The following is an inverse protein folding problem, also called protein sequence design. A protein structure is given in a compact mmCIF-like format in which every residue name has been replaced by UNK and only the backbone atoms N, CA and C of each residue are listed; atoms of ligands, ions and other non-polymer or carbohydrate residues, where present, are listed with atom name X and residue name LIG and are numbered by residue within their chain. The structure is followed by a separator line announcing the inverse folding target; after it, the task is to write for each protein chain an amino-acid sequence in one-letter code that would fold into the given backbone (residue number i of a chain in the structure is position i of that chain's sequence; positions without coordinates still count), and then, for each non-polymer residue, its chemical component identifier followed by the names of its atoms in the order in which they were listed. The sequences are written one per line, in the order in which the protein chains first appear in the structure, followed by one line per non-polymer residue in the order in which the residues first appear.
data_IF_430436940885
#
_entry.id   IF_430436940885
#
_cell.length_a   1.000
_cell.length_b   1.000
_cell.length_c   1.000
_cell.angle_alpha   90.00
_cell.angle_beta   90.00
_cell.angle_gamma   90.00
#
_symmetry.space_group_name_H-M   'P 1'
#
loop_
_entity.id
_entity.type
_entity.pdbx_description
1 polymer ?
#
# COMPACT_ATOMS: atom_id res chain seq x y z
N UNK A 1 -3.31 -21.19 -11.33
CA UNK A 1 -3.49 -20.47 -11.04
C UNK A 1 -2.00 -20.36 -10.18
N UNK A 2 -1.69 -21.05 -9.45
CA UNK A 2 -0.63 -20.95 -8.19
C UNK A 2 0.99 -21.10 -9.45
N UNK A 3 0.48 -22.14 -10.13
CA UNK A 3 2.26 -22.69 -10.90
C UNK A 3 2.45 -21.33 -11.85
N UNK A 4 1.32 -20.36 -12.49
CA UNK A 4 1.48 -19.14 -12.85
C UNK A 4 1.71 -18.07 -12.15
N UNK A 5 1.69 -17.88 -10.93
CA UNK A 5 1.54 -17.14 -9.92
C UNK A 5 3.47 -17.51 -9.52
N UNK A 6 3.88 -18.55 -9.64
CA UNK A 6 5.32 -18.67 -9.31
C UNK A 6 6.19 -18.71 -10.08
N UNK A 7 6.14 -18.85 -11.21
CA UNK A 7 6.64 -18.54 -12.42
C UNK A 7 6.53 -17.11 -12.46
N UNK A 8 5.52 -16.09 -12.86
CA UNK A 8 5.73 -14.86 -12.28
C UNK A 8 6.64 -13.97 -11.20
N UNK A 9 6.49 -15.05 -9.99
CA UNK A 9 7.55 -14.39 -8.69
C UNK A 9 8.69 -14.58 -8.85
N UNK A 10 8.94 -15.59 -10.06
CA UNK A 10 10.35 -16.37 -10.59
C UNK A 10 10.83 -15.74 -11.45
N UNK A 11 9.97 -15.12 -12.39
CA UNK A 11 10.78 -13.73 -13.50
C UNK A 11 10.80 -12.35 -12.62
N UNK A 12 10.46 -12.34 -11.82
CA UNK A 12 10.71 -10.68 -10.99
C UNK A 12 11.58 -11.26 -9.35
N UNK A 13 12.17 -10.16 -10.26
CA UNK A 13 14.02 -10.13 -9.00
C UNK A 13 13.10 -8.95 -7.88
N UNK A 14 12.16 -9.51 -7.14
CA UNK A 14 11.69 -9.22 -5.83
C UNK A 14 12.96 -8.72 -4.69
N UNK A 15 14.16 -8.62 -5.03
CA UNK A 15 15.18 -8.03 -4.51
C UNK A 15 15.38 -6.30 -4.71
N UNK A 16 14.75 -5.69 -5.40
CA UNK A 16 14.97 -4.53 -5.85
C UNK A 16 13.40 -3.63 -4.82
N UNK A 17 12.83 -4.80 -4.71
CA UNK A 17 11.41 -4.17 -3.77
C UNK A 17 11.53 -4.00 -2.54
N UNK A 18 12.12 -5.21 -2.19
CA UNK A 18 12.79 -5.44 -0.99
C UNK A 18 13.76 -4.21 -0.05
N UNK A 19 14.36 -4.02 -1.02
CA UNK A 19 15.17 -2.84 -0.53
C UNK A 19 14.65 -1.56 -0.96
N UNK A 20 13.74 -1.21 -1.27
CA UNK A 20 12.97 0.09 -1.77
C UNK A 20 12.24 -0.06 -0.53
N UNK A 21 11.55 -0.95 -0.10
CA UNK A 21 11.07 -0.97 1.50
C UNK A 21 11.35 -1.22 2.33
N UNK A 22 12.71 -1.73 2.63
CA UNK A 22 13.67 -1.44 3.82
C UNK A 22 13.90 -0.34 3.88
N UNK A 23 14.52 0.68 2.76
CA UNK A 23 14.71 2.57 2.82
C UNK A 23 13.38 3.03 3.27
N UNK A 24 12.23 2.77 2.51
CA UNK A 24 11.38 3.13 3.07
C UNK A 24 10.28 2.75 5.03
N UNK A 25 11.05 1.94 5.42
CA UNK A 25 10.81 1.63 6.32
C UNK A 25 11.27 2.73 7.58
N UNK A 26 12.83 2.94 7.13
CA UNK A 26 13.65 3.68 7.79
C UNK A 26 13.71 5.04 8.12
N UNK A 27 13.61 5.66 6.70
CA UNK A 27 12.91 6.74 6.34
C UNK A 27 11.58 7.51 7.23
N UNK A 28 10.51 6.71 7.15
CA UNK A 28 9.39 6.66 8.15
C UNK A 28 9.23 6.63 9.73
N UNK A 29 10.27 5.55 10.01
CA UNK A 29 11.16 5.76 11.36
C UNK A 29 11.84 6.74 12.22
N UNK A 30 12.62 7.43 11.08
CA UNK A 30 13.32 8.54 10.96
C UNK A 30 12.46 9.55 11.02
N UNK A 31 11.95 9.85 10.50
CA UNK A 31 10.22 11.09 10.32
C UNK A 31 9.63 10.62 12.03
N UNK A 32 9.20 9.57 12.57
CA UNK A 32 8.29 9.45 13.23
C UNK A 32 9.06 10.08 14.90
N UNK A 33 10.38 9.76 14.90
CA UNK A 33 11.26 10.24 16.02
C UNK A 33 11.37 11.23 15.90
N UNK A 34 11.73 11.96 14.31
CA UNK A 34 11.83 13.24 14.43
C UNK A 34 10.43 14.38 14.98
N UNK A 35 9.58 13.48 14.33
CA UNK A 35 8.28 14.58 15.20
C UNK A 35 8.00 13.99 16.64
N UNK A 36 8.61 12.90 17.19
CA UNK A 36 8.43 13.18 18.76
C UNK A 36 9.27 13.76 19.21
N UNK A 37 10.51 13.84 19.26
CA UNK A 37 11.33 15.42 19.54
C UNK A 37 11.05 16.61 19.28
N UNK A 38 10.52 16.86 18.10
CA UNK A 38 9.80 18.46 18.31
C UNK A 38 8.51 18.56 18.57
N UNK A 39 7.98 17.40 19.28
CA UNK A 39 6.72 17.65 20.27
C UNK A 39 7.25 17.90 21.56
N UNK A 40 8.23 16.77 22.15
CA UNK A 40 8.99 17.63 23.33
C UNK A 40 9.29 18.94 23.15
N UNK A 41 9.84 19.05 22.34
CA UNK A 41 10.32 20.91 22.54
C UNK A 41 9.13 21.78 22.56
N UNK A 42 7.63 21.67 21.35
CA UNK A 42 6.81 22.88 21.83
C UNK A 42 5.74 22.21 22.37
N UNK A 43 5.65 21.38 23.34
CA UNK A 43 5.14 21.17 24.33
C UNK A 43 3.59 21.07 23.98
N UNK A 44 3.53 20.29 23.06
CA UNK A 44 2.42 20.07 22.35
C UNK A 44 1.46 18.83 23.08
N UNK A 45 0.36 19.00 23.86
CA UNK A 45 -0.10 17.51 24.41
C UNK A 45 -0.56 16.69 23.47
N UNK A 46 -1.06 17.08 22.26
CA UNK A 46 -1.55 16.36 21.63
C UNK A 46 -0.63 15.23 20.62
N UNK A 47 0.30 15.31 20.45
CA UNK A 47 1.31 15.12 19.85
C UNK A 47 2.44 13.60 20.62
N UNK A 48 1.57 13.84 22.22
CA UNK A 48 2.20 13.03 23.38
C UNK A 48 1.49 11.83 23.61
N UNK A 49 0.25 11.60 23.05
CA UNK A 49 -1.05 10.96 23.38
C UNK A 49 0.18 9.41 22.86
N UNK A 50 0.33 8.56 23.02
CA UNK A 50 0.68 6.93 22.71
C UNK A 50 -0.81 6.83 21.42
N UNK A 51 -1.61 7.12 22.05
CA UNK A 51 -2.73 6.44 20.44
C UNK A 51 -2.42 7.47 18.88
N UNK A 52 -1.99 8.67 19.07
CA UNK A 52 -2.22 9.36 18.16
C UNK A 52 -0.85 8.91 17.35
N UNK A 53 0.56 8.94 18.51
CA UNK A 53 1.73 8.68 17.53
C UNK A 53 1.47 6.89 16.72
N UNK A 54 0.27 5.99 17.25
CA UNK A 54 0.74 4.72 16.62
C UNK A 54 -0.37 4.66 15.26
N UNK A 55 -1.65 5.81 15.41
CA UNK A 55 -1.66 5.85 14.68
C UNK A 55 -1.29 6.46 13.18
N UNK A 56 -0.97 7.66 13.36
CA UNK A 56 0.73 8.53 12.46
C UNK A 56 1.15 7.81 11.92
N UNK A 57 2.24 6.43 13.00
CA UNK A 57 2.69 5.49 12.46
C UNK A 57 2.04 4.70 11.80
N UNK A 58 0.84 4.16 11.48
CA UNK A 58 0.04 3.43 10.52
C UNK A 58 -0.41 4.05 9.13
N UNK A 59 -0.88 5.38 9.34
CA UNK A 59 -1.00 6.18 7.97
C UNK A 59 0.06 6.22 7.62
N UNK A 60 1.11 6.63 8.13
CA UNK A 60 2.59 6.95 7.07
C UNK A 60 2.66 5.40 6.23
N UNK A 61 2.75 4.23 7.28
CA UNK A 61 3.06 3.01 6.58
C UNK A 61 2.05 3.04 5.14
N UNK A 62 0.74 2.94 6.13
CA UNK A 62 -0.46 3.08 4.59
C UNK A 62 -0.32 4.08 3.43
N UNK A 63 0.32 4.98 3.70
CA UNK A 63 0.52 5.67 2.81
C UNK A 63 1.64 5.46 1.52
N UNK A 64 2.75 4.73 1.90
CA UNK A 64 3.75 4.57 1.42
C UNK A 64 3.38 3.48 1.07
N UNK A 65 2.96 2.07 1.35
CA UNK A 65 2.81 1.00 0.75
C UNK A 65 1.25 1.46 -0.77
N UNK A 66 0.44 2.19 -0.80
CA UNK A 66 -0.50 2.27 -1.58
C UNK A 66 0.31 2.91 -2.88
N UNK A 67 1.53 3.71 -2.59
CA UNK A 67 2.54 4.70 -3.55
C UNK A 67 3.76 2.98 -4.44
N UNK A 68 4.22 2.04 -3.09
CA UNK A 68 4.80 1.58 -3.86
C UNK A 68 4.30 -0.04 -4.32
N UNK A 69 2.76 -0.22 -4.04
CA UNK A 69 1.81 -0.98 -4.79
C UNK A 69 1.41 -0.61 -6.12
N UNK A 70 1.13 0.68 -6.30
CA UNK A 70 1.28 1.02 -7.85
C UNK A 70 2.85 1.47 -8.45
N UNK A 71 3.37 1.46 -7.32
CA UNK A 71 4.83 1.18 -8.33
C UNK A 71 4.81 -0.22 -8.97
N UNK A 72 4.37 -1.29 -8.38
CA UNK A 72 4.35 -2.86 -8.45
C UNK A 72 3.77 -2.82 -9.64
N UNK A 73 2.54 -2.66 -9.61
CA UNK A 73 2.00 -2.56 -10.86
C UNK A 73 1.99 -1.76 -12.21
N UNK A 74 2.31 -1.07 -11.66
CA UNK A 74 2.86 0.04 -13.28
C UNK A 74 4.25 -1.25 -13.48
N UNK A 75 5.33 -1.51 -12.99
CA UNK A 75 6.21 -2.56 -13.31
C UNK A 75 5.49 -3.91 -13.97
N UNK A 76 4.62 -4.55 -13.03
CA UNK A 76 4.74 -5.92 -13.44
C UNK A 76 3.13 -5.83 -15.08
N UNK A 77 2.49 -4.64 -14.78
CA UNK A 77 1.66 -4.79 -15.88
C UNK A 77 1.68 -3.85 -17.29
N UNK A 78 1.45 -2.17 -16.49
CA UNK A 78 1.91 -1.73 -17.42
C UNK A 78 3.01 -1.71 -18.07
N UNK A 79 4.45 -1.84 -17.66
CA UNK A 79 5.53 -1.41 -18.15
C UNK A 79 5.32 -2.44 -19.63
N UNK A 80 4.90 -3.88 -19.66
CA UNK A 80 4.45 -4.45 -21.05
C UNK A 80 3.77 -4.03 -21.47
N UNK A 81 2.85 -3.33 -21.23
CA UNK A 81 1.80 -2.64 -22.14
C UNK A 81 2.33 -1.12 -22.89
N UNK A 82 3.40 -1.00 -22.52
CA UNK A 82 3.88 0.18 -22.73
C UNK A 82 5.14 -0.34 -24.39
N UNK A 83 5.83 -1.70 -23.67
CA UNK A 83 6.92 -2.14 -24.51
C UNK A 83 6.49 -3.42 -25.57
N UNK A 84 4.77 -3.27 -25.84
CA UNK A 84 4.35 -3.95 -26.72
C UNK A 84 4.58 -5.73 -26.62
N UNK A 85 5.32 -6.10 -25.69
CA UNK A 85 5.55 -7.50 -24.95
C UNK A 85 4.64 -8.52 -24.79
N UNK A 86 3.61 -7.82 -24.62
CA UNK A 86 2.26 -7.91 -24.65
C UNK A 86 1.86 -8.89 -26.26
N UNK A 87 2.05 -8.52 -27.32
CA UNK A 87 2.30 -9.54 -28.15
C UNK A 87 2.90 -10.90 -28.06
N UNK A 88 4.18 -11.30 -27.39
CA UNK A 88 4.59 -12.18 -27.34
C UNK A 88 3.46 -12.95 -26.21
N UNK A 89 2.40 -12.44 -25.36
CA UNK A 89 1.50 -12.65 -24.59
C UNK A 89 0.29 -13.73 -25.45
N UNK A 90 0.44 -13.12 -26.61
CA UNK A 90 -1.11 -13.32 -27.68
C UNK A 90 -0.41 -14.46 -28.46
N UNK A 91 0.80 -15.26 -28.68
CA UNK A 91 1.31 -16.53 -28.94
C UNK A 91 1.60 -17.33 -27.78
N UNK A 92 0.81 -17.21 -26.54
CA UNK A 92 0.69 -18.14 -25.62
C UNK A 92 -0.91 -19.02 -25.25
N UNK A 93 -1.09 -20.31 -25.55
CA UNK A 93 -2.45 -20.70 -25.70
C UNK A 93 -3.09 -20.81 -24.27
N UNK A 94 -2.97 -19.58 -23.69
CA UNK A 94 -3.38 -18.91 -22.09
C UNK A 94 -4.28 -18.12 -22.16
N UNK A 95 -5.68 -18.21 -21.60
CA UNK A 95 -6.83 -16.92 -21.74
C UNK A 95 -5.60 -15.74 -20.61
N UNK A 96 -6.12 -14.66 -21.82
CA UNK A 96 -5.39 -13.44 -21.12
C UNK A 96 -6.01 -12.71 -19.68
N UNK A 97 -7.53 -12.94 -19.80
CA UNK A 97 -7.85 -12.46 -18.57
C UNK A 97 -7.30 -13.30 -17.43
N UNK A 98 -6.79 -14.94 -17.18
CA UNK A 98 -5.98 -15.52 -16.38
C UNK A 98 -4.89 -15.02 -16.08
N UNK A 99 -3.96 -14.35 -17.07
CA UNK A 99 -2.63 -13.92 -16.84
C UNK A 99 -2.51 -12.81 -16.10
N UNK A 100 -3.92 -11.74 -16.96
CA UNK A 100 -3.59 -10.42 -15.90
C UNK A 100 -4.02 -10.31 -14.19
N UNK A 101 -5.06 -11.53 -14.08
CA UNK A 101 -5.88 -11.44 -12.96
C UNK A 101 -4.78 -12.38 -11.74
N UNK A 102 -3.82 -12.85 -12.52
CA UNK A 102 -2.65 -13.73 -11.71
C UNK A 102 -1.59 -12.33 -11.37
N UNK A 103 -1.42 -11.67 -12.39
CA UNK A 103 -0.46 -10.30 -12.04
C UNK A 103 -1.06 -9.31 -10.35
N UNK A 104 -2.01 -9.34 -10.84
CA UNK A 104 -2.93 -8.45 -9.64
C UNK A 104 -3.24 -9.08 -8.38
N UNK A 105 -3.35 -10.07 -8.25
CA UNK A 105 -3.43 -11.18 -7.06
C UNK A 105 -2.15 -11.04 -6.54
N UNK A 106 -1.19 -11.11 -7.14
CA UNK A 106 0.50 -11.44 -7.11
C UNK A 106 0.69 -9.97 -6.57
N UNK A 107 0.44 -8.68 -7.13
CA UNK A 107 0.65 -7.24 -6.62
C UNK A 107 -0.17 -7.02 -5.20
N UNK A 108 -1.58 -7.76 -5.28
CA UNK A 108 -2.79 -7.72 -4.09
C UNK A 108 -2.17 -7.98 -2.35
N UNK A 109 -1.27 -9.39 -3.01
CA UNK A 109 -1.08 -10.14 -1.89
C UNK A 109 0.40 -9.90 -1.58
N UNK A 110 1.02 -9.11 -2.28
CA UNK A 110 2.68 -8.46 -1.98
C UNK A 110 2.36 -7.41 -1.24
N UNK A 111 1.48 -6.57 -1.62
CA UNK A 111 1.19 -5.32 -1.03
C UNK A 111 0.06 -5.60 0.37
N UNK A 112 -0.21 -6.49 0.89
CA UNK A 112 -0.94 -6.75 1.92
C UNK A 112 -0.12 -7.47 2.82
N UNK A 113 1.12 -8.28 2.82
CA UNK A 113 1.84 -8.63 3.13
C UNK A 113 2.80 -7.77 3.80
N UNK A 114 3.36 -7.04 3.14
CA UNK A 114 3.98 -5.40 3.27
C UNK A 114 3.79 -4.64 4.05
N UNK A 115 2.89 -4.30 3.99
CA UNK A 115 2.03 -3.26 4.33
C UNK A 115 1.80 -4.09 6.27
N UNK A 116 1.36 -5.18 6.66
CA UNK A 116 1.47 -5.97 7.67
C UNK A 116 2.44 -6.25 8.43
N UNK A 117 3.61 -6.83 7.60
CA UNK A 117 5.10 -6.87 8.14
C UNK A 117 5.59 -5.06 8.26
N UNK A 118 5.54 -4.24 8.13
CA UNK A 118 6.02 -3.21 8.00
C UNK A 118 5.53 -2.39 8.99
N UNK A 119 4.23 -2.18 9.28
CA UNK A 119 3.49 -2.31 10.85
C UNK A 119 3.81 -2.48 11.71
N UNK A 120 3.91 -3.91 11.70
CA UNK A 120 5.10 -4.50 13.23
C UNK A 120 6.32 -4.23 13.19
N UNK A 121 7.31 -3.84 12.16
CA UNK A 121 8.35 -3.41 12.69
C UNK A 121 8.77 -2.05 12.97
N UNK A 122 7.66 -0.83 12.74
CA UNK A 122 8.00 0.61 12.25
C UNK A 122 7.13 0.50 14.31
N UNK A 123 5.97 -0.22 14.43
CA UNK A 123 5.23 0.00 15.76
C UNK A 123 6.21 -0.70 16.57
N UNK A 124 6.88 -1.96 16.33
CA UNK A 124 7.78 -2.53 17.08
C UNK A 124 9.51 -1.82 17.43
N UNK A 125 10.05 -1.22 16.59
CA UNK A 125 10.95 -0.32 16.55
C UNK A 125 10.76 0.93 17.36
N UNK A 126 9.82 1.55 17.09
CA UNK A 126 9.84 2.66 17.72
C UNK A 126 9.26 2.72 19.64
N UNK A 127 8.63 1.09 19.70
CA UNK A 127 8.34 0.62 21.17
C UNK A 127 9.64 0.62 21.83
N UNK A 128 10.61 -0.29 20.99
CA UNK A 128 11.82 -0.24 21.65
C UNK A 128 12.58 1.11 21.90
N UNK A 129 12.64 1.87 20.97
CA UNK A 129 13.09 3.36 20.97
C UNK A 129 12.57 4.09 22.49
N UNK A 130 11.31 4.08 22.52
CA UNK A 130 10.56 4.67 23.53
C UNK A 130 11.35 4.12 25.58
N UNK A 131 11.22 3.04 25.09
CA UNK A 131 11.80 1.93 26.34
C UNK A 131 13.24 2.24 26.54
N UNK A 132 13.77 2.78 25.56
CA UNK A 132 15.24 3.46 25.63
C UNK A 132 15.48 5.16 26.21
N UNK A 133 14.41 5.70 25.59
CA UNK A 133 14.73 7.05 26.09
C UNK A 133 13.68 7.61 26.29
N UNK A 134 12.77 6.87 26.91
CA UNK A 134 11.64 7.25 27.90
C UNK A 134 10.82 8.81 27.55
N UNK A 135 10.36 8.47 25.92
CA UNK A 135 10.37 9.78 24.89
C UNK A 135 8.56 10.10 25.28
N UNK A 136 7.36 9.18 25.97
CA UNK A 136 6.37 9.54 26.08
C UNK A 136 6.31 9.44 27.55
N UNK A 137 5.27 10.47 28.04
CA UNK A 137 5.29 10.39 29.71
C UNK A 137 4.23 9.05 30.06
N UNK A 138 3.90 8.79 29.33
CA UNK A 138 2.51 7.86 29.72
C UNK A 138 3.12 6.16 29.20
N UNK A 139 3.09 5.29 29.83
CA UNK A 139 3.13 3.57 29.56
C UNK A 139 1.98 3.04 28.56
N UNK A 140 2.79 2.77 27.36
CA UNK A 140 1.70 2.16 26.35
C UNK A 140 0.84 1.10 26.91
N UNK A 141 -0.26 1.24 27.28
CA UNK A 141 -1.39 0.02 27.25
C UNK A 141 -1.68 -0.98 26.32
N UNK A 142 -1.08 -2.32 26.79
CA UNK A 142 -1.32 -3.40 26.23
C UNK A 142 -2.62 -3.77 24.99
N UNK A 143 -3.91 -2.49 25.64
CA UNK A 143 -4.89 -2.56 25.36
C UNK A 143 -4.97 -1.91 23.87
N UNK A 144 -4.39 -0.60 23.89
CA UNK A 144 -4.00 0.13 22.95
C UNK A 144 -3.38 -0.68 21.64
N UNK A 145 -2.30 -1.45 21.57
CA UNK A 145 -1.62 -2.30 20.75
C UNK A 145 -2.32 -3.51 20.12
N UNK A 146 -3.76 -4.08 21.33
CA UNK A 146 -4.03 -5.13 20.75
C UNK A 146 -5.42 -5.00 19.73
N UNK A 147 -6.24 -3.17 20.26
CA UNK A 147 -7.06 -2.75 19.32
C UNK A 147 -6.74 -2.50 18.04
N UNK A 148 -5.25 -1.87 18.41
CA UNK A 148 -4.63 -1.80 16.77
C UNK A 148 -4.11 -2.41 15.98
N UNK A 149 -3.98 -3.14 16.59
CA UNK A 149 -3.49 -4.43 15.94
C UNK A 149 -4.63 -5.38 15.15
N UNK A 150 -5.77 -5.79 15.95
CA UNK A 150 -7.32 -5.85 15.28
C UNK A 150 -7.32 -5.52 14.08
N UNK A 151 -7.34 -3.94 14.16
CA UNK A 151 -7.71 -2.99 13.15
C UNK A 151 -6.77 -2.90 11.63
N UNK A 152 -5.70 -3.36 12.39
CA UNK A 152 -4.68 -3.44 11.24
C UNK A 152 -4.62 -4.23 10.33
N UNK A 153 -5.44 -5.16 10.16
CA UNK A 153 -5.60 -6.54 9.16
C UNK A 153 -7.39 -5.89 8.54
N UNK A 154 -8.02 -5.48 8.71
CA UNK A 154 -9.08 -4.74 7.62
C UNK A 154 -8.69 -3.22 7.13
N UNK A 155 -7.50 -2.89 7.65
CA UNK A 155 -7.05 -1.55 7.56
C UNK A 155 -5.90 -1.59 5.77
N UNK A 156 -4.96 -2.73 6.39
CA UNK A 156 -4.64 -3.90 5.66
C UNK A 156 -5.33 -4.28 3.88
N UNK A 157 -6.31 -4.21 4.08
CA UNK A 157 -7.16 -5.31 3.16
C UNK A 157 -7.88 -4.51 2.53
N UNK A 158 -7.89 -2.52 3.29
CA UNK A 158 -8.18 -1.54 3.02
C UNK A 158 -7.39 -0.75 1.76
N UNK A 159 -6.13 -1.13 1.99
CA UNK A 159 -5.02 -0.47 1.59
C UNK A 159 -4.47 -1.56 0.60
N UNK A 160 -4.44 -2.49 0.60
CA UNK A 160 -4.18 -3.46 -0.24
C UNK A 160 -5.64 -3.06 -2.05
N UNK A 161 -6.56 -3.17 -1.73
CA UNK A 161 -7.89 -2.84 -2.85
C UNK A 161 -7.27 -1.21 -3.01
N UNK A 162 -7.12 -0.35 -2.35
CA UNK A 162 -6.81 1.33 -2.71
C UNK A 162 -5.81 1.08 -3.33
N UNK A 163 -4.68 0.56 -3.24
CA UNK A 163 -3.17 0.18 -4.33
C UNK A 163 -3.59 -0.18 -5.97
N UNK A 164 -5.07 -0.64 -6.36
CA UNK A 164 -5.64 -0.99 -7.69
C UNK A 164 -5.85 -0.24 -7.87
N UNK A 165 -6.54 1.30 -7.17
CA UNK A 165 -7.03 2.23 -7.81
C UNK A 165 -6.30 3.07 -9.18
N UNK A 166 -4.85 3.23 -9.16
CA UNK A 166 -3.61 3.77 -9.67
C UNK A 166 -4.09 2.71 -11.34
N UNK A 167 -4.14 1.76 -11.27
CA UNK A 167 -4.66 1.10 -12.63
C UNK A 167 -5.36 1.29 -13.42
N UNK A 168 -6.24 1.73 -13.05
CA UNK A 168 -7.24 2.67 -14.50
C UNK A 168 -6.45 3.50 -15.20
N UNK A 169 -5.68 4.58 -14.52
CA UNK A 169 -5.28 5.48 -15.07
C UNK A 169 -4.04 5.04 -15.87
N UNK A 170 -3.16 4.27 -15.17
CA UNK A 170 -2.51 3.51 -15.49
C UNK A 170 -2.23 2.43 -16.85
N UNK A 171 -3.35 1.77 -17.08
CA UNK A 171 -3.74 1.45 -18.56
C UNK A 171 -4.62 1.75 -19.67
N UNK A 172 -4.77 3.50 -19.53
CA UNK A 172 -5.48 3.74 -20.18
C UNK A 172 -4.48 5.14 -20.70
N UNK A 173 -3.56 5.25 -20.41
CA UNK A 173 -2.51 6.28 -20.81
C UNK A 173 -1.06 5.66 -20.84
N UNK A 174 -1.18 4.24 -20.87
CA UNK A 174 0.07 3.10 -20.82
C UNK A 174 1.19 3.89 -21.19
N UNK A 175 1.13 4.22 -19.64
CA UNK A 175 2.56 5.01 -18.97
C UNK A 175 2.70 4.68 -17.53
N UNK A 176 4.00 4.28 -17.16
CA UNK A 176 4.95 4.26 -15.90
C UNK A 176 4.32 5.61 -14.81
N UNK A 177 5.21 6.78 -15.33
CA UNK A 177 4.70 7.41 -14.32
C UNK A 177 3.34 7.94 -14.53
N UNK A 178 2.50 7.83 -14.79
CA UNK A 178 0.93 8.63 -15.27
C UNK A 178 0.63 7.60 -13.51
N UNK A 179 0.61 6.27 -13.17
CA UNK A 179 0.54 5.34 -12.75
C UNK A 179 0.86 6.17 -10.92
N UNK A 180 2.17 6.09 -10.92
CA UNK A 180 2.95 6.40 -9.64
C UNK A 180 2.30 8.04 -9.45
N UNK A 181 2.44 9.18 -10.30
CA UNK A 181 0.83 10.25 -9.96
C UNK A 181 -0.11 10.38 -9.72
N UNK A 182 -1.33 9.22 -10.09
CA UNK A 182 -2.26 9.07 -9.55
C UNK A 182 -2.34 8.41 -8.27
N UNK A 183 -1.37 7.46 -7.79
CA UNK A 183 -1.30 6.83 -6.56
C UNK A 183 -1.06 7.97 -5.34
N UNK A 184 -0.15 9.15 -5.87
CA UNK A 184 -0.56 10.15 -4.90
C UNK A 184 -1.55 11.09 -4.60
N UNK A 185 -2.62 11.35 -5.67
CA UNK A 185 -3.84 11.57 -5.51
C UNK A 185 -5.26 10.56 -4.56
N UNK A 186 -4.45 9.46 -5.15
CA UNK A 186 -5.27 8.36 -4.67
C UNK A 186 -4.92 8.01 -2.94
N UNK A 187 -3.72 8.31 -2.40
CA UNK A 187 -3.23 8.48 -1.37
C UNK A 187 -4.05 9.80 -0.67
N UNK A 188 -3.78 10.79 -0.91
CA UNK A 188 -4.31 12.42 -0.53
C UNK A 188 -5.92 12.14 -0.21
N UNK A 189 -6.48 11.08 -0.78
CA UNK A 189 -7.70 10.76 -0.69
C UNK A 189 -8.10 9.92 0.34
N UNK A 190 -7.85 8.94 0.25
CA UNK A 190 -7.69 7.64 0.88
C UNK A 190 -7.29 8.17 2.77
N UNK A 191 -6.03 8.96 2.78
CA UNK A 191 -5.68 9.17 3.74
C UNK A 191 -5.97 10.60 4.33
N UNK A 192 -7.02 10.64 5.25
CA UNK A 192 -7.40 11.69 5.30
C UNK A 192 -8.17 11.84 6.65
N UNK A 193 -6.86 11.76 7.57
CA UNK A 193 -6.97 11.31 9.06
C UNK A 193 -6.99 12.79 9.83
N UNK A 194 -8.35 13.68 9.91
CA UNK A 194 -8.70 14.66 10.70
C UNK A 194 -8.40 14.48 11.99
N UNK A 195 -8.29 14.88 13.04
CA UNK A 195 -8.11 15.17 14.37
C UNK A 195 -9.67 14.61 15.18
N UNK A 196 -10.47 15.29 14.13
CA UNK A 196 -11.88 15.64 14.84
C UNK A 196 -12.45 14.26 14.55
N UNK A 197 -12.03 13.07 13.77
CA UNK A 197 -12.95 11.93 13.41
C UNK A 197 -12.24 10.70 13.86
N UNK A 198 -12.80 10.05 14.69
CA UNK A 198 -11.94 8.40 14.86
C UNK A 198 -11.99 7.30 13.87
N UNK A 199 -10.98 6.70 14.22
CA UNK A 199 -10.80 5.64 12.96
C UNK A 199 -11.54 4.66 12.99
N UNK A 200 -13.02 4.34 13.72
CA UNK A 200 -13.97 4.09 13.38
C UNK A 200 -14.25 4.09 12.68
N UNK A 201 -14.73 5.22 12.20
CA UNK A 201 -15.73 6.29 11.57
C UNK A 201 -15.28 6.19 10.07
N UNK A 202 -13.84 6.61 9.96
CA UNK A 202 -13.01 6.23 8.41
C UNK A 202 -12.48 4.65 8.03
N UNK A 203 -12.82 3.91 8.88
CA UNK A 203 -12.71 2.14 8.51
C UNK A 203 -14.27 2.36 6.79
N UNK A 204 -15.22 2.86 7.46
CA UNK A 204 -16.12 2.35 6.14
C UNK A 204 -15.89 3.05 4.56
N UNK A 205 -14.93 3.85 4.66
CA UNK A 205 -14.89 4.97 3.56
C UNK A 205 -13.66 4.57 3.44
N UNK A 206 -12.33 4.10 3.44
CA UNK A 206 -11.50 2.86 3.34
C UNK A 206 -11.94 1.66 2.52
N UNK A 207 -12.89 1.30 3.36
CA UNK A 207 -13.10 -0.48 2.39
C UNK A 207 -14.09 -0.18 1.44
N UNK A 208 -14.82 1.22 1.73
CA UNK A 208 -15.39 1.49 0.29
C UNK A 208 -14.18 1.89 -0.89
N UNK A 209 -13.58 2.78 -0.78
CA UNK A 209 -12.70 2.69 -1.79
C UNK A 209 -11.63 1.53 -2.30
N UNK A 210 -11.90 0.49 -1.23
CA UNK A 210 -10.82 -0.78 -1.57
C UNK A 210 -11.98 -1.43 -2.83
N UNK A 211 -13.40 -1.35 -2.35
CA UNK A 211 -14.24 -1.76 -3.17
C UNK A 211 -14.29 -1.33 -4.36
N UNK A 212 -13.92 0.25 -4.53
CA UNK A 212 -13.84 0.45 -5.94
C UNK A 212 -12.43 0.05 -6.54
N UNK A 213 -11.52 -0.21 -5.88
CA UNK A 213 -10.55 -0.08 -6.64
C UNK A 213 -10.56 -2.03 -7.30
N UNK A 214 -11.46 -2.63 -6.22
CA UNK A 214 -11.52 -4.44 -6.73
C UNK A 214 -12.31 -3.87 -8.07
N UNK A 215 -13.29 -2.79 -8.38
CA UNK A 215 -14.37 -3.05 -9.18
C UNK A 215 -13.58 -2.33 -10.58
N UNK A 216 -12.07 -1.45 -9.99
CA UNK A 216 -11.85 -0.81 -11.25
C UNK A 216 -10.87 -2.20 -12.01
N UNK A 217 -10.28 -3.15 -11.06
CA UNK A 217 -9.75 -4.10 -11.36
C UNK A 217 -10.16 -5.30 -12.32
N UNK A 218 -11.62 -5.02 -12.05
CA UNK A 218 -12.25 -6.24 -12.73
C UNK A 218 -13.22 -5.70 -14.10
N UNK A 219 -12.66 -4.22 -13.89
CA UNK A 219 -13.12 -3.42 -15.25
C UNK A 219 -11.71 -3.91 -16.26
N UNK A 220 -10.33 -3.41 -15.52
CA UNK A 220 -9.49 -3.61 -16.21
C UNK A 220 -9.52 -5.10 -17.01
N UNK A 221 -10.13 -5.90 -16.30
CA UNK A 221 -9.78 -7.83 -16.88
C UNK A 221 -10.94 -7.81 -17.91
N UNK A 222 -11.92 -7.11 -18.02
CA UNK A 222 -13.42 -7.41 -18.80
C UNK A 222 -12.93 -6.65 -20.20
N UNK A 223 -12.39 -5.24 -20.03
CA UNK A 223 -11.67 -4.28 -21.48
C UNK A 223 -10.62 -4.95 -21.76
N UNK A 224 -9.81 -5.88 -21.38
CA UNK A 224 -8.56 -6.00 -22.55
C UNK A 224 -9.30 -7.06 -22.87
N UNK A 225 -10.40 -7.66 -23.68
CA UNK A 225 -10.80 -8.17 -24.88
C UNK A 225 -11.43 -7.03 -25.88
N UNK A 226 -11.77 -5.79 -25.25
CA UNK A 226 -12.30 -4.98 -26.32
C UNK A 226 -11.43 -3.73 -26.48
N UNK A 227 -10.25 -3.51 -25.91
CA UNK A 227 -9.27 -2.89 -26.61
C UNK A 227 -8.11 -3.23 -27.54
N UNK A 228 -8.55 -4.55 -28.05
CA UNK A 228 -7.60 -5.48 -28.99
C UNK A 228 -8.66 -5.36 -30.28
N UNK A 229 -9.69 -5.10 -30.02
CA UNK A 229 -10.91 -4.85 -31.52
C UNK A 229 -10.24 -3.33 -32.43
N UNK A 230 -9.53 -2.36 -31.94
CA UNK A 230 -9.85 -1.67 -32.75
C UNK A 230 -8.20 -0.75 -32.92
N UNK A 231 -6.88 -2.10 -32.65
CA UNK A 231 -5.58 -1.97 -33.38
C UNK A 231 -5.53 -2.44 -34.40
#
# INVERSE_FOLDING_TARGET
MLRLMKLELKKFKIGWYVRGAIIANIAILALLIFTSIVSQIEGEPEMRDPQMVLLMASTLVRATFIIFGSVLIARLIISEYKNKTILLMFSYPINRKKMLVSKLVITATLTFITVILSNILVVGMFFGIDSYFSILPNSFTVDQLTREGINLVPLAIATAGISLIPLYFGMRKRSVPTTIVSSLIVVSIAINNTPMFSTATFLPLQLALAVIGVAIAYYGIKNIEKEDVTV
#
